data_IF_952394636273
#
_entry.id   IF_952394636273
#
_cell.length_a   1.000
_cell.length_b   1.000
_cell.length_c   1.000
_cell.angle_alpha   90.00
_cell.angle_beta   90.00
_cell.angle_gamma   90.00
#
_symmetry.space_group_name_H-M   'P 1'
#
loop_
_entity.id
_entity.type
_entity.pdbx_description
1 polymer ?
2 non-polymer ?
#
# COMPACT_ATOMS: atom_id res chain seq x y z
N UNK A 20 -12.06 -23.40 -11.01
CA UNK A 20 -11.65 -23.92 -9.72
C UNK A 20 -11.33 -22.78 -8.75
N UNK A 21 -11.72 -22.96 -7.48
CA UNK A 21 -11.45 -21.94 -6.47
C UNK A 21 -9.97 -21.81 -6.18
N UNK A 22 -9.21 -22.90 -6.31
CA UNK A 22 -7.77 -22.83 -6.04
C UNK A 22 -7.05 -21.96 -7.05
N UNK A 23 -7.49 -22.01 -8.32
CA UNK A 23 -6.88 -21.15 -9.34
C UNK A 23 -7.13 -19.68 -9.03
N UNK A 24 -8.36 -19.33 -8.66
CA UNK A 24 -8.67 -17.95 -8.29
C UNK A 24 -7.91 -17.52 -7.04
N UNK A 25 -7.71 -18.45 -6.09
CA UNK A 25 -6.95 -18.12 -4.89
C UNK A 25 -5.49 -17.85 -5.22
N UNK A 26 -4.89 -18.66 -6.09
CA UNK A 26 -3.53 -18.42 -6.52
C UNK A 26 -3.43 -17.10 -7.28
N UNK A 27 -4.43 -16.81 -8.11
CA UNK A 27 -4.43 -15.56 -8.86
C UNK A 27 -4.50 -14.37 -7.93
N UNK A 28 -5.36 -14.43 -6.90
CA UNK A 28 -5.49 -13.30 -5.99
C UNK A 28 -4.24 -13.19 -5.10
N UNK A 29 -3.58 -14.32 -4.81
CA UNK A 29 -2.33 -14.27 -4.06
C UNK A 29 -1.23 -13.57 -4.86
N UNK A 30 -1.14 -13.89 -6.16
CA UNK A 30 -0.13 -13.23 -6.98
C UNK A 30 -0.48 -11.77 -7.23
N UNK A 31 -1.77 -11.44 -7.33
CA UNK A 31 -2.17 -10.04 -7.41
C UNK A 31 -1.82 -9.31 -6.11
N UNK A 32 -1.91 -10.01 -4.98
CA UNK A 32 -1.50 -9.43 -3.71
C UNK A 32 -0.01 -9.15 -3.69
N UNK A 33 0.80 -10.08 -4.21
CA UNK A 33 2.24 -9.83 -4.30
C UNK A 33 2.51 -8.61 -5.18
N UNK A 34 1.80 -8.52 -6.31
CA UNK A 34 1.98 -7.36 -7.19
C UNK A 34 1.59 -6.07 -6.50
N UNK A 35 0.51 -6.10 -5.70
CA UNK A 35 0.05 -4.89 -5.03
C UNK A 35 1.00 -4.46 -3.93
N UNK A 36 1.46 -5.41 -3.11
CA UNK A 36 2.39 -5.12 -2.03
C UNK A 36 3.82 -4.90 -2.53
N UNK A 37 4.08 -5.12 -3.81
CA UNK A 37 5.38 -4.82 -4.37
C UNK A 37 5.74 -3.35 -4.20
N UNK A 38 4.75 -2.47 -4.12
CA UNK A 38 5.01 -1.04 -3.96
C UNK A 38 5.56 -0.71 -2.57
N UNK A 39 5.20 -1.49 -1.55
CA UNK A 39 5.69 -1.21 -0.21
C UNK A 39 7.18 -1.53 -0.06
N UNK A 40 7.72 -2.41 -0.89
CA UNK A 40 9.13 -2.80 -0.83
C UNK A 40 9.98 -2.17 -1.91
N UNK A 41 9.45 -2.00 -3.12
CA UNK A 41 10.23 -1.39 -4.20
C UNK A 41 10.41 0.10 -3.99
N UNK A 42 9.49 0.75 -3.29
CA UNK A 42 9.56 2.18 -3.02
C UNK A 42 10.09 2.47 -1.62
N UNK A 43 10.73 1.50 -0.98
CA UNK A 43 11.27 1.71 0.36
C UNK A 43 12.43 2.69 0.32
N UNK A 44 12.43 3.63 1.27
CA UNK A 44 13.44 4.68 1.34
C UNK A 44 14.44 4.30 2.42
N UNK A 45 15.70 4.03 2.08
CA UNK A 45 16.72 3.77 3.10
C UNK A 45 17.34 5.07 3.59
N UNK A 46 18.24 4.93 4.57
CA UNK A 46 19.03 6.06 5.03
C UNK A 46 19.98 6.50 3.93
N UNK A 47 19.85 7.74 3.49
CA UNK A 47 20.56 8.23 2.32
C UNK A 47 21.25 9.54 2.61
N UNK A 48 22.28 9.82 1.81
CA UNK A 48 22.99 11.10 1.82
C UNK A 48 23.58 11.31 0.42
N UNK A 49 23.84 12.57 0.08
CA UNK A 49 24.36 12.85 -1.24
C UNK A 49 25.89 12.83 -1.26
N UNK A 50 26.44 12.76 -2.47
CA UNK A 50 27.87 12.52 -2.67
C UNK A 50 28.71 13.59 -1.99
N UNK A 51 29.67 13.16 -1.19
CA UNK A 51 30.60 14.04 -0.51
C UNK A 51 32.03 13.69 -0.90
N UNK A 52 32.89 14.68 -1.11
CA UNK A 52 34.27 14.36 -1.51
C UNK A 52 35.08 13.70 -0.41
N UNK A 53 34.78 13.97 0.86
CA UNK A 53 35.53 13.37 1.96
C UNK A 53 34.96 12.02 2.40
N UNK A 54 34.04 11.43 1.64
CA UNK A 54 33.46 10.15 2.01
C UNK A 54 33.39 9.13 0.88
N UNK A 55 33.41 9.57 -0.39
CA UNK A 55 33.28 8.65 -1.52
C UNK A 55 34.39 8.78 -2.54
N UNK A 56 35.40 9.60 -2.30
CA UNK A 56 36.50 9.78 -3.23
C UNK A 56 37.60 8.77 -2.90
N UNK A 57 38.78 8.96 -3.48
CA UNK A 57 39.89 8.04 -3.29
C UNK A 57 40.45 8.15 -1.87
N UNK A 58 41.51 7.38 -1.61
CA UNK A 58 42.15 7.34 -0.30
C UNK A 58 42.66 8.70 0.15
N UNK A 59 42.98 9.60 -0.78
CA UNK A 59 43.53 10.91 -0.42
C UNK A 59 42.58 11.76 0.41
N UNK A 60 41.34 11.32 0.60
CA UNK A 60 40.41 12.08 1.44
C UNK A 60 40.84 12.12 2.90
N UNK A 61 41.65 11.17 3.34
CA UNK A 61 42.10 11.14 4.73
C UNK A 61 43.23 12.13 4.95
N UNK A 67 40.43 7.74 7.96
CA UNK A 67 40.28 7.25 9.32
C UNK A 67 39.10 7.92 10.02
N UNK A 68 38.48 7.20 10.95
CA UNK A 68 37.31 7.65 11.70
C UNK A 68 36.22 8.16 10.75
N UNK A 69 35.54 7.27 10.04
CA UNK A 69 34.52 7.73 9.08
C UNK A 69 33.36 8.48 9.72
N UNK A 70 33.07 8.21 10.99
CA UNK A 70 32.00 8.94 11.66
C UNK A 70 32.35 10.42 11.81
N UNK A 71 33.60 10.72 12.16
CA UNK A 71 34.01 12.12 12.25
C UNK A 71 33.97 12.80 10.90
N UNK A 72 34.36 12.09 9.83
CA UNK A 72 34.29 12.66 8.49
C UNK A 72 32.85 12.94 8.08
N UNK A 73 31.94 12.01 8.39
CA UNK A 73 30.52 12.23 8.08
C UNK A 73 29.96 13.41 8.89
N UNK A 74 30.42 13.56 10.14
CA UNK A 74 29.93 14.65 10.96
C UNK A 74 30.44 16.00 10.45
N UNK A 75 31.72 16.08 10.08
CA UNK A 75 32.27 17.35 9.61
C UNK A 75 31.89 17.64 8.16
N UNK A 76 31.41 16.64 7.42
CA UNK A 76 31.00 16.85 6.04
C UNK A 76 29.51 17.07 5.86
N UNK A 77 28.70 16.65 6.83
CA UNK A 77 27.25 16.78 6.73
C UNK A 77 26.70 17.32 8.04
N UNK A 78 25.88 18.37 8.01
CA UNK A 78 25.33 18.92 9.26
C UNK A 78 24.29 17.99 9.85
N UNK A 79 23.95 18.17 11.13
CA UNK A 79 22.88 17.36 11.71
C UNK A 79 21.53 17.69 11.11
N UNK A 80 20.60 16.74 11.25
CA UNK A 80 19.27 16.89 10.71
C UNK A 80 18.20 16.28 11.59
N UNK A 81 17.21 15.64 10.97
CA UNK A 81 16.12 15.04 11.75
C UNK A 81 16.60 13.88 12.60
N UNK A 82 15.93 13.69 13.74
CA UNK A 82 16.24 12.62 14.68
C UNK A 82 17.69 12.69 15.15
N UNK A 83 18.24 13.90 15.25
CA UNK A 83 19.61 14.15 15.66
C UNK A 83 20.63 13.40 14.80
N UNK A 84 20.24 13.03 13.58
CA UNK A 84 21.10 12.34 12.63
C UNK A 84 21.71 13.33 11.64
N UNK A 85 22.78 12.94 10.94
CA UNK A 85 23.30 13.81 9.87
C UNK A 85 22.23 14.12 8.83
N UNK A 86 22.20 15.37 8.39
CA UNK A 86 21.15 15.82 7.48
C UNK A 86 21.21 15.05 6.17
N UNK A 87 20.16 14.29 5.89
CA UNK A 87 20.06 13.54 4.65
C UNK A 87 19.80 14.41 3.44
N UNK A 88 19.81 15.73 3.59
CA UNK A 88 19.39 16.62 2.51
C UNK A 88 20.30 17.83 2.37
N UNK A 89 21.41 17.89 3.11
CA UNK A 89 22.33 19.01 3.07
C UNK A 89 23.75 18.51 3.24
N UNK A 90 24.70 19.16 2.56
CA UNK A 90 26.11 18.82 2.64
C UNK A 90 26.93 20.09 2.81
N UNK A 91 28.03 19.97 3.57
CA UNK A 91 28.95 21.09 3.77
C UNK A 91 29.85 21.25 2.56
N UNK A 92 29.96 22.49 2.06
CA UNK A 92 30.86 22.75 0.95
C UNK A 92 32.32 22.67 1.38
N UNK A 93 32.62 23.05 2.62
CA UNK A 93 33.95 22.97 3.18
C UNK A 93 33.91 22.17 4.48
N UNK A 94 34.97 21.43 4.78
CA UNK A 94 34.99 20.65 6.04
C UNK A 94 34.99 21.57 7.25
N UNK A 95 33.95 21.41 8.09
CA UNK A 95 33.79 22.22 9.29
C UNK A 95 34.43 21.48 10.45
N UNK A 96 35.69 21.82 10.74
CA UNK A 96 36.40 21.19 11.85
C UNK A 96 35.98 21.72 13.21
N UNK A 97 35.14 22.77 13.26
CA UNK A 97 34.74 23.34 14.53
C UNK A 97 33.80 22.43 15.31
N UNK A 98 33.03 21.59 14.63
CA UNK A 98 32.10 20.70 15.32
C UNK A 98 32.76 19.42 15.81
N UNK A 99 33.94 19.08 15.29
CA UNK A 99 34.63 17.87 15.74
C UNK A 99 35.31 18.08 17.09
N UNK A 100 35.94 19.23 17.28
CA UNK A 100 36.63 19.50 18.53
C UNK A 100 35.62 19.83 19.63
N UNK A 101 35.59 19.07 20.72
CA UNK A 101 34.54 19.30 21.73
C UNK A 101 34.65 20.62 22.47
N UNK A 102 35.82 21.28 22.46
CA UNK A 102 35.95 22.54 23.18
C UNK A 102 35.13 23.66 22.55
N UNK A 103 34.80 23.55 21.26
CA UNK A 103 34.00 24.56 20.58
C UNK A 103 32.52 24.31 20.79
N UNK A 104 31.73 25.37 20.64
CA UNK A 104 30.30 25.26 20.82
C UNK A 104 29.67 24.45 19.69
N UNK A 105 28.72 23.60 20.04
CA UNK A 105 28.02 22.79 19.06
C UNK A 105 27.03 23.65 18.27
N UNK A 106 26.71 23.17 17.06
CA UNK A 106 25.80 23.87 16.15
C UNK A 106 26.24 25.32 15.95
N UNK A 107 27.52 25.50 15.59
CA UNK A 107 28.07 26.81 15.34
C UNK A 107 28.15 27.16 13.86
N UNK A 108 27.88 26.19 12.98
CA UNK A 108 27.95 26.45 11.54
C UNK A 108 26.77 27.30 11.09
N UNK A 109 26.98 28.02 9.99
CA UNK A 109 25.97 28.89 9.41
C UNK A 109 25.24 28.18 8.28
N UNK A 110 24.08 28.72 7.92
CA UNK A 110 23.29 28.14 6.84
C UNK A 110 23.93 28.38 5.47
N UNK A 111 24.69 29.48 5.32
CA UNK A 111 25.31 29.78 4.05
C UNK A 111 26.46 28.84 3.72
N UNK A 112 27.03 28.17 4.72
CA UNK A 112 28.13 27.24 4.48
C UNK A 112 27.68 25.95 3.82
N UNK A 113 26.38 25.70 3.74
CA UNK A 113 25.87 24.47 3.15
C UNK A 113 25.54 24.67 1.68
N UNK A 114 25.38 23.55 0.98
CA UNK A 114 24.99 23.53 -0.43
C UNK A 114 23.82 22.57 -0.58
N UNK A 115 22.95 22.78 -1.58
CA UNK A 115 21.68 22.04 -1.66
C UNK A 115 21.82 20.61 -2.17
N UNK A 116 22.79 19.88 -1.63
CA UNK A 116 22.90 18.43 -1.77
C UNK A 116 22.84 18.02 -3.25
N UNK A 117 23.75 18.61 -4.03
CA UNK A 117 23.58 18.60 -5.49
C UNK A 117 24.34 17.46 -6.15
N UNK A 118 25.44 17.00 -5.56
CA UNK A 118 26.36 16.10 -6.26
C UNK A 118 25.83 14.68 -6.43
N UNK A 119 24.55 14.45 -6.20
CA UNK A 119 23.95 13.13 -6.36
C UNK A 119 24.05 12.33 -5.08
N UNK A 120 23.08 11.42 -4.92
CA UNK A 120 22.85 10.74 -3.65
C UNK A 120 23.34 9.30 -3.72
N UNK A 121 23.88 8.83 -2.58
CA UNK A 121 24.28 7.45 -2.40
C UNK A 121 23.39 6.84 -1.32
N UNK A 122 23.10 5.55 -1.45
CA UNK A 122 22.16 4.87 -0.58
C UNK A 122 22.81 3.66 0.07
N UNK A 123 22.26 3.24 1.21
CA UNK A 123 22.76 2.09 1.95
C UNK A 123 22.29 0.81 1.27
N UNK A 124 23.24 0.00 0.82
CA UNK A 124 22.93 -1.26 0.14
C UNK A 124 22.88 -2.44 1.10
N UNK A 125 22.66 -2.20 2.39
CA UNK A 125 22.61 -3.30 3.35
C UNK A 125 21.27 -4.01 3.29
N UNK A 126 20.17 -3.27 3.45
CA UNK A 126 18.84 -3.88 3.43
C UNK A 126 18.39 -4.12 1.99
N UNK A 127 18.42 -3.09 1.16
CA UNK A 127 18.00 -3.18 -0.23
C UNK A 127 19.15 -2.77 -1.14
N UNK A 128 19.43 -3.61 -2.14
CA UNK A 128 20.52 -3.33 -3.06
C UNK A 128 20.11 -2.31 -4.12
N UNK A 129 18.85 -2.35 -4.55
CA UNK A 129 18.37 -1.43 -5.58
C UNK A 129 16.86 -1.26 -5.44
N UNK A 130 16.42 -0.01 -5.39
CA UNK A 130 15.01 0.33 -5.29
C UNK A 130 14.71 1.45 -6.27
N UNK A 131 13.41 1.76 -6.42
CA UNK A 131 13.01 2.86 -7.30
C UNK A 131 13.37 4.21 -6.70
N UNK A 132 13.60 4.28 -5.39
CA UNK A 132 14.02 5.53 -4.77
C UNK A 132 15.51 5.78 -5.03
N UNK A 133 16.32 4.74 -4.89
CA UNK A 133 17.77 4.87 -5.10
C UNK A 133 18.13 4.99 -6.58
N UNK A 134 17.26 4.55 -7.48
CA UNK A 134 17.56 4.61 -8.90
C UNK A 134 17.30 5.99 -9.48
N UNK A 135 16.12 6.55 -9.22
CA UNK A 135 15.72 7.84 -9.78
C UNK A 135 15.90 8.99 -8.80
N UNK A 136 16.56 8.75 -7.66
CA UNK A 136 16.90 9.80 -6.69
C UNK A 136 15.65 10.52 -6.20
N UNK A 137 14.78 9.77 -5.52
CA UNK A 137 13.59 10.35 -4.89
C UNK A 137 14.01 11.04 -3.61
N UNK A 138 14.28 12.35 -3.72
CA UNK A 138 14.84 13.13 -2.63
C UNK A 138 13.93 14.31 -2.31
N UNK A 139 14.38 15.18 -1.39
CA UNK A 139 13.59 16.32 -0.91
C UNK A 139 12.80 17.01 -2.01
N UNK A 140 13.46 17.35 -3.12
CA UNK A 140 12.78 18.03 -4.21
C UNK A 140 11.75 17.15 -4.89
N UNK A 141 11.95 15.83 -4.86
CA UNK A 141 11.04 14.89 -5.50
C UNK A 141 10.52 13.85 -4.52
N UNK A 142 10.46 14.20 -3.23
CA UNK A 142 9.97 13.26 -2.23
C UNK A 142 8.48 12.97 -2.39
N UNK A 143 7.74 13.86 -3.06
CA UNK A 143 6.33 13.63 -3.31
C UNK A 143 6.08 12.65 -4.46
N UNK A 144 7.14 12.19 -5.12
CA UNK A 144 6.96 11.32 -6.28
C UNK A 144 6.46 9.94 -5.87
N UNK A 145 6.99 9.38 -4.79
CA UNK A 145 6.52 8.07 -4.33
C UNK A 145 5.05 8.08 -3.95
N UNK A 146 4.54 9.01 -3.14
CA UNK A 146 3.08 9.09 -2.98
C UNK A 146 2.38 9.44 -4.28
N UNK A 147 3.00 10.24 -5.15
CA UNK A 147 2.42 10.50 -6.45
C UNK A 147 2.41 9.25 -7.32
N UNK A 148 3.43 8.40 -7.20
CA UNK A 148 3.43 7.14 -7.94
C UNK A 148 2.33 6.22 -7.43
N UNK A 149 2.14 6.14 -6.11
CA UNK A 149 1.06 5.35 -5.56
C UNK A 149 -0.30 5.90 -5.99
N UNK A 150 -0.43 7.22 -6.05
CA UNK A 150 -1.68 7.83 -6.49
C UNK A 150 -1.94 7.54 -7.96
N UNK A 151 -0.91 7.54 -8.79
CA UNK A 151 -1.06 7.18 -10.19
C UNK A 151 -1.47 5.72 -10.33
N UNK A 152 -0.87 4.84 -9.52
CA UNK A 152 -1.26 3.44 -9.54
C UNK A 152 -2.73 3.26 -9.15
N UNK A 153 -3.18 3.98 -8.12
CA UNK A 153 -4.56 3.83 -7.68
C UNK A 153 -5.53 4.49 -8.66
N UNK A 154 -5.11 5.56 -9.34
CA UNK A 154 -5.93 6.14 -10.40
C UNK A 154 -6.04 5.18 -11.58
N UNK A 155 -4.97 4.47 -11.89
CA UNK A 155 -5.06 3.42 -12.90
C UNK A 155 -6.00 2.30 -12.47
N UNK A 156 -5.98 1.95 -11.19
CA UNK A 156 -6.94 0.97 -10.66
C UNK A 156 -8.36 1.47 -10.86
N UNK A 157 -8.61 2.74 -10.55
CA UNK A 157 -9.95 3.30 -10.74
C UNK A 157 -10.37 3.28 -12.21
N UNK A 158 -9.46 3.68 -13.10
CA UNK A 158 -9.77 3.69 -14.52
C UNK A 158 -10.06 2.29 -15.03
N UNK A 159 -9.29 1.29 -14.58
CA UNK A 159 -9.53 -0.08 -14.98
C UNK A 159 -10.87 -0.59 -14.47
N UNK A 160 -11.18 -0.31 -13.20
CA UNK A 160 -12.47 -0.74 -12.65
C UNK A 160 -13.64 -0.07 -13.35
N UNK A 161 -13.45 1.15 -13.83
CA UNK A 161 -14.53 1.85 -14.53
C UNK A 161 -14.64 1.42 -15.98
N UNK A 162 -13.55 0.96 -16.59
CA UNK A 162 -13.55 0.66 -18.03
C UNK A 162 -13.82 -0.80 -18.33
N UNK A 163 -13.29 -1.73 -17.53
CA UNK A 163 -13.42 -3.15 -17.83
C UNK A 163 -14.84 -3.68 -17.63
N UNK A 164 -15.74 -2.88 -17.06
CA UNK A 164 -17.11 -3.28 -16.90
C UNK A 164 -17.80 -3.55 -18.23
N UNK A 165 -17.97 -2.51 -19.04
CA UNK A 165 -18.53 -2.72 -20.38
C UNK A 165 -17.70 -3.67 -21.23
N UNK A 166 -16.38 -3.68 -21.06
CA UNK A 166 -15.54 -4.61 -21.80
C UNK A 166 -15.87 -6.05 -21.44
N UNK A 167 -16.04 -6.33 -20.14
CA UNK A 167 -16.40 -7.67 -19.72
C UNK A 167 -17.82 -8.02 -20.14
N UNK A 168 -18.72 -7.04 -20.18
CA UNK A 168 -20.09 -7.31 -20.60
C UNK A 168 -20.18 -7.58 -22.11
N UNK A 169 -19.30 -6.97 -22.90
CA UNK A 169 -19.36 -7.11 -24.35
C UNK A 169 -18.53 -8.30 -24.84
N UNK A 170 -17.22 -8.31 -24.54
CA UNK A 170 -16.32 -9.31 -25.06
C UNK A 170 -16.25 -10.58 -24.20
N UNK A 171 -17.07 -10.68 -23.16
CA UNK A 171 -17.01 -11.86 -22.33
C UNK A 171 -16.02 -11.73 -21.20
N UNK A 172 -16.24 -12.52 -20.14
CA UNK A 172 -15.38 -12.42 -18.97
C UNK A 172 -14.04 -13.12 -19.18
N UNK A 173 -14.03 -14.26 -19.86
CA UNK A 173 -12.78 -15.02 -20.03
C UNK A 173 -11.81 -14.29 -20.95
N UNK A 174 -12.34 -13.69 -22.03
CA UNK A 174 -11.47 -12.97 -22.95
C UNK A 174 -10.79 -11.79 -22.27
N UNK A 175 -11.56 -10.97 -21.54
CA UNK A 175 -10.99 -9.82 -20.87
C UNK A 175 -10.09 -10.26 -19.72
N UNK A 176 -10.39 -11.43 -19.12
CA UNK A 176 -9.50 -11.95 -18.08
C UNK A 176 -8.14 -12.33 -18.65
N UNK A 177 -8.13 -13.04 -19.78
CA UNK A 177 -6.87 -13.40 -20.42
C UNK A 177 -6.12 -12.16 -20.88
N UNK A 178 -6.84 -11.18 -21.44
CA UNK A 178 -6.20 -9.94 -21.87
C UNK A 178 -5.59 -9.19 -20.68
N UNK A 179 -6.28 -9.17 -19.55
CA UNK A 179 -5.77 -8.48 -18.38
C UNK A 179 -4.57 -9.23 -17.79
N UNK A 180 -4.59 -10.56 -17.82
CA UNK A 180 -3.42 -11.32 -17.37
C UNK A 180 -2.21 -11.04 -18.26
N UNK A 181 -2.40 -11.03 -19.58
CA UNK A 181 -1.32 -10.72 -20.50
C UNK A 181 -0.80 -9.30 -20.26
N UNK A 182 -1.71 -8.35 -20.02
CA UNK A 182 -1.30 -6.98 -19.76
C UNK A 182 -0.52 -6.87 -18.46
N UNK A 183 -0.96 -7.58 -17.42
CA UNK A 183 -0.21 -7.60 -16.16
C UNK A 183 1.20 -8.11 -16.38
N UNK A 184 1.33 -9.24 -17.08
CA UNK A 184 2.65 -9.80 -17.32
C UNK A 184 3.53 -8.83 -18.11
N UNK A 185 2.98 -8.25 -19.18
CA UNK A 185 3.76 -7.37 -20.04
C UNK A 185 4.21 -6.13 -19.27
N UNK A 186 3.29 -5.50 -18.55
CA UNK A 186 3.64 -4.29 -17.81
C UNK A 186 4.59 -4.59 -16.65
N UNK A 187 4.49 -5.79 -16.06
CA UNK A 187 5.46 -6.15 -15.04
C UNK A 187 6.86 -6.28 -15.59
N UNK A 188 7.01 -7.01 -16.70
CA UNK A 188 8.32 -7.14 -17.32
C UNK A 188 8.81 -5.81 -17.87
N UNK A 189 7.90 -4.89 -18.20
CA UNK A 189 8.32 -3.58 -18.68
C UNK A 189 8.82 -2.70 -17.55
N UNK A 190 8.06 -2.65 -16.44
CA UNK A 190 8.48 -1.87 -15.28
C UNK A 190 9.69 -2.46 -14.59
N UNK A 191 9.96 -3.76 -14.75
CA UNK A 191 11.17 -4.34 -14.19
C UNK A 191 12.42 -3.78 -14.83
N UNK A 192 12.32 -3.22 -16.03
CA UNK A 192 13.46 -2.64 -16.73
C UNK A 192 13.15 -1.23 -17.22
N UNK A 193 12.42 -0.45 -16.42
CA UNK A 193 12.07 0.90 -16.82
C UNK A 193 13.29 1.81 -16.73
N UNK A 194 13.63 2.53 -17.81
CA UNK A 194 14.83 3.38 -17.76
C UNK A 194 14.56 4.76 -17.18
N UNK A 195 13.29 5.18 -17.15
CA UNK A 195 12.92 6.49 -16.68
C UNK A 195 11.76 6.39 -15.70
N UNK A 196 11.54 7.47 -14.95
CA UNK A 196 10.48 7.52 -13.95
C UNK A 196 9.09 7.69 -14.58
N UNK A 197 8.90 8.58 -15.57
CA UNK A 197 7.57 8.65 -16.20
C UNK A 197 7.19 7.38 -16.93
N UNK A 198 8.16 6.70 -17.55
CA UNK A 198 7.89 5.43 -18.22
C UNK A 198 7.48 4.38 -17.19
N UNK A 199 8.15 4.37 -16.03
CA UNK A 199 7.77 3.46 -14.97
C UNK A 199 6.38 3.77 -14.45
N UNK A 200 6.04 5.06 -14.35
CA UNK A 200 4.71 5.44 -13.90
C UNK A 200 3.64 4.99 -14.88
N UNK A 201 3.90 5.13 -16.19
CA UNK A 201 2.94 4.67 -17.19
C UNK A 201 2.80 3.14 -17.15
N UNK A 202 3.92 2.43 -16.98
CA UNK A 202 3.87 0.98 -16.87
C UNK A 202 3.05 0.56 -15.65
N UNK A 203 3.24 1.24 -14.52
CA UNK A 203 2.45 0.94 -13.34
C UNK A 203 0.98 1.29 -13.54
N UNK A 204 0.69 2.35 -14.28
CA UNK A 204 -0.69 2.71 -14.58
C UNK A 204 -1.38 1.62 -15.39
N UNK A 205 -0.71 1.11 -16.42
CA UNK A 205 -1.29 0.04 -17.22
C UNK A 205 -1.40 -1.26 -16.43
N UNK A 206 -0.39 -1.56 -15.60
CA UNK A 206 -0.45 -2.72 -14.73
C UNK A 206 -1.64 -2.63 -13.77
N UNK A 207 -1.91 -1.43 -13.25
CA UNK A 207 -3.04 -1.26 -12.35
C UNK A 207 -4.37 -1.34 -13.09
N UNK A 208 -4.42 -0.85 -14.34
CA UNK A 208 -5.59 -1.07 -15.17
C UNK A 208 -5.91 -2.56 -15.30
N UNK A 209 -4.89 -3.36 -15.63
CA UNK A 209 -5.09 -4.79 -15.76
C UNK A 209 -5.43 -5.45 -14.43
N UNK A 210 -4.83 -4.96 -13.34
CA UNK A 210 -5.14 -5.47 -12.01
C UNK A 210 -6.61 -5.23 -11.68
N UNK A 211 -7.10 -4.04 -12.00
CA UNK A 211 -8.51 -3.72 -11.74
C UNK A 211 -9.43 -4.56 -12.61
N UNK A 212 -9.04 -4.81 -13.86
CA UNK A 212 -9.81 -5.72 -14.69
C UNK A 212 -9.91 -7.11 -14.09
N UNK A 213 -8.77 -7.65 -13.64
CA UNK A 213 -8.76 -8.97 -13.01
C UNK A 213 -9.61 -8.95 -11.74
N UNK A 214 -9.55 -7.87 -10.97
CA UNK A 214 -10.34 -7.75 -9.75
C UNK A 214 -11.83 -7.78 -10.07
N UNK A 215 -12.26 -6.98 -11.04
CA UNK A 215 -13.67 -6.95 -11.40
C UNK A 215 -14.15 -8.30 -11.89
N UNK A 216 -13.35 -8.97 -12.73
CA UNK A 216 -13.77 -10.27 -13.25
C UNK A 216 -13.83 -11.32 -12.15
N UNK A 217 -12.84 -11.32 -11.26
CA UNK A 217 -12.83 -12.27 -10.14
C UNK A 217 -14.03 -12.04 -9.22
N UNK A 218 -14.34 -10.78 -8.93
CA UNK A 218 -15.49 -10.50 -8.09
C UNK A 218 -16.79 -10.92 -8.74
N UNK A 219 -16.97 -10.58 -10.02
CA UNK A 219 -18.17 -10.97 -10.73
C UNK A 219 -18.33 -12.48 -10.84
N UNK A 220 -17.22 -13.22 -10.95
CA UNK A 220 -17.30 -14.68 -11.03
C UNK A 220 -17.57 -15.32 -9.68
N UNK A 221 -16.92 -14.83 -8.61
CA UNK A 221 -17.11 -15.40 -7.29
C UNK A 221 -18.43 -14.97 -6.67
N UNK A 222 -19.08 -13.93 -7.20
CA UNK A 222 -20.39 -13.54 -6.70
C UNK A 222 -21.47 -14.53 -7.11
N UNK A 223 -21.36 -15.17 -8.28
CA UNK A 223 -22.44 -16.00 -8.80
C UNK A 223 -21.98 -17.35 -9.35
N UNK A 224 -20.76 -17.81 -9.04
CA UNK A 224 -20.39 -19.15 -9.49
C UNK A 224 -21.16 -20.23 -8.74
N UNK A 225 -21.36 -20.04 -7.43
CA UNK A 225 -22.11 -20.99 -6.61
C UNK A 225 -23.40 -20.41 -6.06
N UNK A 226 -23.33 -19.27 -5.37
CA UNK A 226 -24.52 -18.65 -4.80
C UNK A 226 -25.39 -18.01 -5.89
N UNK A 228 -26.14 -19.15 -1.05
CA UNK A 228 -26.00 -19.27 0.40
C UNK A 228 -24.54 -19.29 0.81
N UNK A 229 -23.69 -19.81 -0.07
CA UNK A 229 -22.27 -19.91 0.18
C UNK A 229 -21.49 -18.66 -0.21
N UNK A 230 -22.19 -17.56 -0.51
CA UNK A 230 -21.50 -16.32 -0.89
C UNK A 230 -20.62 -15.78 0.23
N UNK A 231 -21.04 -15.73 1.50
CA UNK A 231 -20.09 -15.28 2.54
C UNK A 231 -18.88 -16.20 2.67
N UNK A 232 -19.07 -17.51 2.48
CA UNK A 232 -17.92 -18.42 2.53
C UNK A 232 -16.95 -18.15 1.39
N UNK A 233 -17.45 -17.91 0.18
CA UNK A 233 -16.58 -17.61 -0.94
C UNK A 233 -15.86 -16.29 -0.72
N UNK A 234 -16.55 -15.30 -0.17
CA UNK A 234 -15.92 -14.02 0.14
C UNK A 234 -14.80 -14.20 1.17
N UNK A 235 -15.16 -14.78 2.33
CA UNK A 235 -14.21 -14.88 3.37
C UNK A 235 -13.14 -15.40 2.63
N UNK A 236 -13.39 -16.18 1.59
CA UNK A 236 -12.27 -16.85 0.95
C UNK A 236 -11.36 -16.00 0.14
N UNK A 237 -11.83 -15.07 -0.64
CA UNK A 237 -10.84 -14.29 -1.37
C UNK A 237 -10.14 -13.35 -0.43
N UNK A 238 -10.65 -13.15 0.75
CA UNK A 238 -9.84 -12.34 1.60
C UNK A 238 -8.87 -13.27 2.33
N UNK A 239 -9.21 -14.49 2.77
CA UNK A 239 -8.21 -15.27 3.45
C UNK A 239 -7.25 -15.19 2.38
N UNK A 240 -7.64 -14.98 1.13
CA UNK A 240 -6.69 -14.80 0.00
C UNK A 240 -5.72 -13.66 -0.10
N UNK A 241 -6.16 -12.48 -0.33
CA UNK A 241 -5.19 -11.48 -0.37
C UNK A 241 -4.40 -11.67 0.89
N UNK A 242 -4.88 -12.44 1.84
CA UNK A 242 -4.08 -12.53 3.04
C UNK A 242 -2.98 -13.47 2.95
N UNK A 243 -3.21 -14.71 2.70
CA UNK A 243 -2.11 -15.58 2.56
C UNK A 243 -1.24 -14.78 1.74
N UNK A 244 -1.73 -13.93 0.90
CA UNK A 244 -0.78 -13.11 0.15
C UNK A 244 0.20 -12.20 0.86
N UNK A 245 -0.26 -11.07 1.36
CA UNK A 245 0.75 -10.27 1.97
C UNK A 245 1.50 -11.17 2.80
N UNK A 246 0.92 -12.32 3.03
CA UNK A 246 1.79 -13.04 3.94
C UNK A 246 2.95 -13.71 3.23
N UNK A 247 2.75 -14.05 1.96
CA UNK A 247 3.79 -14.67 1.15
C UNK A 247 4.67 -13.66 0.44
N UNK A 248 4.16 -12.46 0.14
CA UNK A 248 4.98 -11.44 -0.50
C UNK A 248 6.13 -10.98 0.37
N UNK A 249 6.01 -11.08 1.70
CA UNK A 249 7.11 -10.69 2.58
C UNK A 249 8.32 -11.61 2.37
N UNK A 250 8.07 -12.92 2.27
CA UNK A 250 9.16 -13.85 2.04
C UNK A 250 9.79 -13.64 0.67
N UNK A 251 8.98 -13.31 -0.34
CA UNK A 251 9.50 -13.07 -1.67
C UNK A 251 10.37 -11.81 -1.68
N UNK A 252 9.94 -10.75 -0.99
CA UNK A 252 10.75 -9.55 -0.89
C UNK A 252 12.01 -9.78 -0.06
N UNK A 253 11.95 -10.68 0.93
CA UNK A 253 13.13 -10.98 1.72
C UNK A 253 14.13 -11.82 0.93
N UNK A 254 13.66 -12.69 0.04
CA UNK A 254 14.54 -13.52 -0.74
C UNK A 254 15.24 -12.80 -1.87
N UNK A 255 14.52 -11.90 -2.54
CA UNK A 255 15.05 -11.13 -3.66
C UNK A 255 15.26 -9.70 -3.20
N UNK A 256 16.51 -9.26 -3.17
CA UNK A 256 16.86 -7.93 -2.71
C UNK A 256 16.84 -6.89 -3.81
N UNK A 257 16.80 -7.30 -5.08
CA UNK A 257 16.75 -6.38 -6.20
C UNK A 257 15.31 -6.26 -6.69
N UNK A 258 14.85 -5.01 -6.84
CA UNK A 258 13.46 -4.78 -7.21
C UNK A 258 13.16 -5.25 -8.64
N UNK A 259 14.16 -5.20 -9.53
CA UNK A 259 13.94 -5.64 -10.90
C UNK A 259 13.66 -7.13 -10.96
N UNK A 260 14.57 -7.94 -10.43
CA UNK A 260 14.34 -9.39 -10.39
C UNK A 260 13.13 -9.75 -9.54
N UNK A 261 12.85 -8.94 -8.51
CA UNK A 261 11.67 -9.18 -7.68
C UNK A 261 10.39 -9.04 -8.51
N UNK A 262 10.26 -7.93 -9.25
CA UNK A 262 9.10 -7.76 -10.12
C UNK A 262 9.06 -8.83 -11.21
N UNK A 263 10.23 -9.24 -11.71
CA UNK A 263 10.27 -10.27 -12.74
C UNK A 263 9.71 -11.60 -12.22
N UNK A 264 10.21 -12.06 -11.07
CA UNK A 264 9.74 -13.31 -10.49
C UNK A 264 8.35 -13.21 -9.90
N UNK A 265 7.84 -11.99 -9.71
CA UNK A 265 6.43 -11.86 -9.32
C UNK A 265 5.53 -11.91 -10.55
N UNK A 266 5.99 -11.40 -11.70
CA UNK A 266 5.18 -11.42 -12.91
C UNK A 266 5.25 -12.74 -13.66
N UNK A 267 6.30 -13.54 -13.44
CA UNK A 267 6.37 -14.85 -14.10
C UNK A 267 5.19 -15.75 -13.75
N UNK A 268 4.71 -15.83 -12.51
CA UNK A 268 3.50 -16.63 -12.26
C UNK A 268 2.31 -16.23 -13.10
N UNK A 269 2.22 -14.97 -13.54
CA UNK A 269 1.13 -14.58 -14.42
C UNK A 269 1.36 -15.13 -15.83
N UNK A 270 2.62 -15.18 -16.27
CA UNK A 270 2.93 -15.90 -17.51
C UNK A 270 2.54 -17.37 -17.40
N UNK A 271 2.71 -17.97 -16.22
CA UNK A 271 2.31 -19.36 -16.04
C UNK A 271 0.79 -19.51 -16.06
N UNK A 272 0.08 -18.59 -15.41
CA UNK A 272 -1.38 -18.63 -15.38
C UNK A 272 -1.99 -18.31 -16.74
N UNK A 273 -1.27 -17.63 -17.61
CA UNK A 273 -1.76 -17.36 -18.96
C UNK A 273 -1.96 -18.64 -19.78
N UNK A 274 -1.41 -19.77 -19.33
CA UNK A 274 -1.59 -21.02 -20.05
C UNK A 274 -3.04 -21.46 -20.09
N UNK A 275 -3.83 -21.06 -19.09
CA UNK A 275 -5.25 -21.41 -19.02
C UNK A 275 -6.13 -20.55 -19.93
N UNK A 276 -5.53 -19.82 -20.87
CA UNK A 276 -6.31 -18.98 -21.76
C UNK A 276 -7.22 -19.82 -22.65
N UNK A 277 -8.46 -19.36 -22.81
CA UNK A 277 -9.46 -20.03 -23.64
C UNK A 277 -9.72 -21.46 -23.17
N UNK A 278 -9.52 -21.71 -21.88
CA UNK A 278 -9.67 -23.03 -21.28
C UNK A 278 -8.84 -24.08 -22.03
N UNK A 279 -7.54 -23.80 -22.12
CA UNK A 279 -6.58 -24.65 -22.84
C UNK A 279 -7.02 -24.85 -24.29
N UNK A 280 -7.50 -23.78 -24.93
CA UNK A 280 -7.98 -23.80 -26.30
C UNK A 280 -9.07 -24.86 -26.49
N UNK A 281 -10.08 -24.80 -25.63
CA UNK A 281 -11.21 -25.75 -25.66
C UNK A 281 -10.75 -27.19 -25.53
N UNK A 282 -9.69 -27.40 -24.75
CA UNK A 282 -9.12 -28.74 -24.52
C UNK A 282 -8.74 -29.42 -25.83
N UNK A 338 -26.93 4.28 -16.33
CA UNK A 338 -27.80 3.25 -15.82
C UNK A 338 -27.67 3.03 -14.33
N UNK A 339 -28.75 2.54 -13.71
CA UNK A 339 -28.80 2.28 -12.27
C UNK A 339 -28.41 3.50 -11.44
N UNK A 340 -28.86 4.68 -11.87
CA UNK A 340 -28.56 5.93 -11.17
C UNK A 340 -29.52 6.21 -10.03
N UNK A 341 -30.48 5.32 -9.76
CA UNK A 341 -31.44 5.53 -8.69
C UNK A 341 -30.88 5.22 -7.31
N UNK A 342 -29.59 4.89 -7.20
CA UNK A 342 -29.01 4.59 -5.90
C UNK A 342 -28.85 5.83 -5.03
N UNK A 343 -28.74 7.02 -5.63
CA UNK A 343 -28.58 8.25 -4.88
C UNK A 343 -29.90 8.71 -4.25
N UNK A 344 -31.00 8.83 -5.02
CA UNK A 344 -32.24 9.27 -4.37
C UNK A 344 -32.88 8.21 -3.48
N UNK A 345 -32.90 6.96 -3.93
CA UNK A 345 -33.50 5.90 -3.14
C UNK A 345 -32.53 5.37 -2.10
N UNK A 346 -33.01 5.27 -0.85
CA UNK A 346 -32.18 4.83 0.28
C UNK A 346 -30.89 5.64 0.36
N UNK A 347 -31.06 6.97 0.38
CA UNK A 347 -29.91 7.87 0.34
C UNK A 347 -29.05 7.72 1.60
N UNK A 348 -29.68 7.52 2.76
CA UNK A 348 -28.92 7.37 4.00
C UNK A 348 -28.05 6.13 3.95
N UNK A 349 -28.64 4.98 3.60
CA UNK A 349 -27.86 3.76 3.47
C UNK A 349 -26.77 3.90 2.43
N UNK A 350 -27.07 4.57 1.32
CA UNK A 350 -26.08 4.73 0.26
C UNK A 350 -24.89 5.54 0.74
N UNK A 351 -25.14 6.69 1.37
CA UNK A 351 -24.03 7.53 1.81
C UNK A 351 -23.24 6.87 2.93
N UNK A 352 -23.93 6.15 3.82
CA UNK A 352 -23.21 5.47 4.90
C UNK A 352 -22.32 4.36 4.34
N UNK A 353 -22.85 3.57 3.40
CA UNK A 353 -22.04 2.50 2.81
C UNK A 353 -20.86 3.07 2.05
N UNK A 354 -21.08 4.12 1.26
CA UNK A 354 -19.97 4.73 0.53
C UNK A 354 -18.95 5.33 1.49
N UNK A 355 -19.40 5.87 2.63
CA UNK A 355 -18.47 6.42 3.61
C UNK A 355 -17.61 5.32 4.24
N UNK A 356 -18.24 4.19 4.59
CA UNK A 356 -17.46 3.08 5.16
C UNK A 356 -16.46 2.54 4.14
N UNK A 357 -16.88 2.38 2.88
CA UNK A 357 -15.96 1.89 1.86
C UNK A 357 -14.82 2.86 1.62
N UNK A 358 -15.12 4.16 1.53
CA UNK A 358 -14.09 5.18 1.38
C UNK A 358 -13.12 5.14 2.55
N UNK A 359 -13.63 5.05 3.78
CA UNK A 359 -12.78 5.05 4.95
C UNK A 359 -11.87 3.83 4.97
N UNK A 360 -12.42 2.65 4.67
CA UNK A 360 -11.60 1.44 4.65
C UNK A 360 -10.51 1.53 3.59
N UNK A 361 -10.88 1.91 2.37
CA UNK A 361 -9.89 2.02 1.31
C UNK A 361 -8.79 3.02 1.66
N UNK A 362 -9.19 4.19 2.15
CA UNK A 362 -8.24 5.21 2.56
C UNK A 362 -7.26 4.67 3.60
N UNK A 363 -7.80 4.12 4.70
CA UNK A 363 -6.95 3.64 5.78
C UNK A 363 -6.02 2.52 5.31
N UNK A 364 -6.56 1.55 4.55
CA UNK A 364 -5.77 0.41 4.11
C UNK A 364 -4.66 0.85 3.18
N UNK A 365 -5.00 1.55 2.10
CA UNK A 365 -3.96 1.95 1.15
C UNK A 365 -3.12 3.12 1.64
N UNK A 366 -3.40 3.66 2.83
CA UNK A 366 -2.49 4.61 3.44
C UNK A 366 -1.55 3.96 4.43
N UNK A 367 -1.98 2.83 5.01
CA UNK A 367 -1.15 2.13 5.99
C UNK A 367 -0.34 0.99 5.38
N UNK A 368 -0.88 0.32 4.36
CA UNK A 368 -0.21 -0.84 3.77
C UNK A 368 0.92 -0.44 2.82
N UNK A 369 1.15 0.85 2.59
CA UNK A 369 2.18 1.30 1.67
C UNK A 369 3.31 2.06 2.35
N UNK A 370 3.29 2.18 3.68
CA UNK A 370 4.34 2.86 4.42
C UNK A 370 4.72 2.07 5.66
N UNK A 371 4.87 0.75 5.51
CA UNK A 371 5.20 -0.12 6.63
C UNK A 371 6.57 0.15 7.22
N UNK A 372 7.42 0.93 6.54
CA UNK A 372 8.74 1.23 7.08
C UNK A 372 8.64 2.08 8.34
N UNK A 373 7.63 2.96 8.42
CA UNK A 373 7.45 3.81 9.59
C UNK A 373 6.56 3.18 10.65
N UNK A 374 5.76 2.17 10.28
CA UNK A 374 4.88 1.52 11.24
C UNK A 374 5.58 0.49 12.12
N UNK A 375 6.76 0.01 11.70
CA UNK A 375 7.49 -0.97 12.46
C UNK A 375 8.98 -0.85 12.21
N UNK A 376 9.75 -1.65 12.93
CA UNK A 376 11.20 -1.64 12.80
C UNK A 376 11.70 -2.57 11.70
N UNK A 377 11.04 -3.71 11.50
CA UNK A 377 11.39 -4.66 10.45
C UNK A 377 10.18 -4.86 9.55
N UNK A 378 10.31 -4.47 8.27
CA UNK A 378 9.17 -4.49 7.37
C UNK A 378 8.72 -5.92 7.10
N UNK A 379 9.67 -6.85 6.90
CA UNK A 379 9.32 -8.22 6.59
C UNK A 379 8.61 -8.89 7.77
N UNK A 380 9.17 -8.76 8.98
CA UNK A 380 8.53 -9.32 10.16
C UNK A 380 7.19 -8.65 10.42
N UNK A 381 7.11 -7.33 10.16
CA UNK A 381 5.85 -6.63 10.32
C UNK A 381 4.77 -7.20 9.40
N UNK A 382 5.12 -7.43 8.13
CA UNK A 382 4.15 -7.97 7.18
C UNK A 382 3.77 -9.41 7.54
N UNK A 383 4.74 -10.20 7.98
CA UNK A 383 4.45 -11.57 8.39
C UNK A 383 3.49 -11.61 9.58
N UNK A 384 3.73 -10.72 10.56
CA UNK A 384 2.84 -10.65 11.71
C UNK A 384 1.46 -10.14 11.30
N UNK A 385 1.42 -9.17 10.38
CA UNK A 385 0.15 -8.70 9.82
C UNK A 385 -0.64 -9.87 9.27
N UNK A 386 0.01 -10.69 8.44
CA UNK A 386 -0.70 -11.82 7.83
C UNK A 386 -1.14 -12.86 8.84
N UNK A 387 -0.25 -13.23 9.76
CA UNK A 387 -0.55 -14.31 10.69
C UNK A 387 -1.61 -13.88 11.71
N UNK A 388 -1.78 -12.58 11.93
CA UNK A 388 -2.87 -12.10 12.79
C UNK A 388 -4.14 -11.78 12.00
N UNK A 389 -4.02 -11.45 10.71
CA UNK A 389 -5.18 -11.17 9.88
C UNK A 389 -5.90 -12.44 9.44
N UNK A 390 -5.20 -13.58 9.39
CA UNK A 390 -5.84 -14.84 9.06
C UNK A 390 -6.96 -15.16 10.05
N UNK A 391 -6.69 -15.31 11.36
CA UNK A 391 -7.77 -15.74 12.26
C UNK A 391 -8.81 -14.66 12.51
N UNK A 392 -8.42 -13.39 12.48
CA UNK A 392 -9.39 -12.32 12.68
C UNK A 392 -10.46 -12.33 11.60
N UNK A 393 -10.05 -12.29 10.32
CA UNK A 393 -11.02 -12.33 9.25
C UNK A 393 -11.61 -13.73 9.06
N UNK A 394 -11.01 -14.75 9.66
CA UNK A 394 -11.65 -16.07 9.67
C UNK A 394 -12.86 -16.07 10.60
N UNK A 395 -12.67 -15.61 11.84
CA UNK A 395 -13.77 -15.48 12.78
C UNK A 395 -14.70 -14.31 12.50
N UNK A 396 -14.35 -13.46 11.54
CA UNK A 396 -15.26 -12.39 11.14
C UNK A 396 -16.60 -12.95 10.66
N UNK A 397 -16.59 -14.10 9.99
CA UNK A 397 -17.84 -14.68 9.53
C UNK A 397 -18.65 -15.23 10.69
N UNK A 398 -17.98 -15.83 11.68
CA UNK A 398 -18.67 -16.26 12.89
C UNK A 398 -19.31 -15.07 13.60
N UNK A 399 -18.59 -13.95 13.67
CA UNK A 399 -19.14 -12.75 14.29
C UNK A 399 -20.34 -12.23 13.51
N UNK A 400 -20.25 -12.24 12.17
CA UNK A 400 -21.37 -11.80 11.34
C UNK A 400 -22.58 -12.70 11.52
N UNK A 401 -22.36 -14.00 11.72
CA UNK A 401 -23.47 -14.92 11.88
C UNK A 401 -24.08 -14.86 13.28
N UNK A 402 -23.29 -14.56 14.30
CA UNK A 402 -23.78 -14.57 15.68
C UNK A 402 -24.30 -13.19 16.11
N UNK A 403 -23.45 -12.17 16.07
CA UNK A 403 -23.81 -10.86 16.61
C UNK A 403 -24.63 -10.03 15.63
N UNK A 404 -24.48 -10.26 14.33
CA UNK A 404 -25.16 -9.47 13.31
C UNK A 404 -24.17 -8.86 12.34
N UNK A 405 -24.65 -7.87 11.59
CA UNK A 405 -23.82 -7.19 10.59
C UNK A 405 -23.31 -5.85 11.10
N UNK A 406 -24.22 -4.99 11.56
CA UNK A 406 -23.82 -3.66 12.03
C UNK A 406 -22.96 -3.68 13.29
N UNK A 407 -23.31 -4.41 14.36
CA UNK A 407 -22.52 -4.27 15.60
C UNK A 407 -21.07 -4.71 15.46
N UNK A 408 -20.81 -5.87 14.84
CA UNK A 408 -19.43 -6.32 14.70
C UNK A 408 -18.65 -5.42 13.75
N UNK A 409 -19.31 -4.90 12.71
CA UNK A 409 -18.65 -3.95 11.81
C UNK A 409 -18.22 -2.69 12.55
N UNK A 410 -19.14 -2.12 13.33
CA UNK A 410 -18.82 -0.92 14.09
C UNK A 410 -17.73 -1.19 15.12
N UNK A 411 -17.78 -2.37 15.76
CA UNK A 411 -16.77 -2.71 16.75
C UNK A 411 -15.40 -2.85 16.11
N UNK A 412 -15.31 -3.50 14.96
CA UNK A 412 -14.03 -3.65 14.28
C UNK A 412 -13.50 -2.30 13.80
N UNK A 413 -14.39 -1.45 13.28
CA UNK A 413 -13.96 -0.13 12.83
C UNK A 413 -13.43 0.70 14.00
N UNK A 414 -14.14 0.69 15.14
CA UNK A 414 -13.69 1.43 16.31
C UNK A 414 -12.38 0.87 16.85
N UNK A 415 -12.23 -0.45 16.83
CA UNK A 415 -10.99 -1.06 17.31
C UNK A 415 -9.81 -0.66 16.42
N UNK A 416 -10.00 -0.71 15.10
CA UNK A 416 -8.93 -0.30 14.19
C UNK A 416 -8.58 1.17 14.38
N UNK A 417 -9.60 2.02 14.52
CA UNK A 417 -9.33 3.44 14.73
C UNK A 417 -8.57 3.70 16.02
N UNK A 418 -8.99 3.05 17.10
CA UNK A 418 -8.31 3.23 18.39
C UNK A 418 -6.88 2.70 18.33
N UNK A 419 -6.67 1.59 17.62
CA UNK A 419 -5.32 1.05 17.49
C UNK A 419 -4.42 2.00 16.71
N UNK A 420 -4.91 2.54 15.60
CA UNK A 420 -4.09 3.46 14.81
C UNK A 420 -3.85 4.77 15.57
N UNK A 421 -4.82 5.19 16.40
CA UNK A 421 -4.61 6.39 17.20
C UNK A 421 -3.58 6.15 18.31
N UNK A 422 -3.66 5.00 18.98
CA UNK A 422 -2.67 4.66 20.01
C UNK A 422 -1.29 4.45 19.39
N UNK A 423 -1.24 4.07 18.12
CA UNK A 423 0.05 3.98 17.42
C UNK A 423 0.76 5.33 17.41
N UNK A 424 0.01 6.42 17.33
CA UNK A 424 0.60 7.75 17.43
C UNK A 424 0.74 8.18 18.89
N UNK A 425 -0.16 7.73 19.75
CA UNK A 425 -0.08 8.09 21.17
C UNK A 425 1.13 7.46 21.83
N UNK A 426 1.48 6.23 21.45
CA UNK A 426 2.63 5.56 22.03
C UNK A 426 3.91 6.18 21.48
N UNK A 427 4.95 6.36 22.29
CA UNK A 427 6.23 6.84 21.74
C UNK A 427 6.82 5.86 20.75
N UNK A 428 7.70 6.39 19.88
CA UNK A 428 8.29 5.58 18.83
C UNK A 428 9.29 4.56 19.36
N UNK A 429 9.74 4.71 20.61
CA UNK A 429 10.72 3.79 21.17
C UNK A 429 10.15 2.38 21.38
N UNK A 430 8.85 2.27 21.65
CA UNK A 430 8.21 0.96 21.80
C UNK A 430 7.89 0.42 20.40
N UNK A 431 8.92 -0.08 19.74
CA UNK A 431 8.76 -0.56 18.38
C UNK A 431 7.89 -1.80 18.27
N UNK A 432 8.06 -2.75 19.20
CA UNK A 432 7.23 -3.95 19.19
C UNK A 432 5.76 -3.60 19.42
N UNK A 433 5.48 -2.68 20.35
CA UNK A 433 4.10 -2.30 20.61
C UNK A 433 3.52 -1.52 19.43
N UNK A 434 4.33 -0.69 18.77
CA UNK A 434 3.86 0.01 17.58
C UNK A 434 3.53 -0.97 16.46
N UNK A 435 4.39 -1.97 16.26
CA UNK A 435 4.12 -3.00 15.26
C UNK A 435 2.86 -3.78 15.59
N UNK A 436 2.67 -4.13 16.87
CA UNK A 436 1.47 -4.85 17.26
C UNK A 436 0.22 -4.00 17.02
N UNK A 437 0.28 -2.70 17.32
CA UNK A 437 -0.86 -1.84 17.11
C UNK A 437 -1.17 -1.70 15.62
N UNK A 438 -0.14 -1.59 14.79
CA UNK A 438 -0.37 -1.50 13.34
C UNK A 438 -0.98 -2.79 12.81
N UNK A 439 -0.50 -3.94 13.28
CA UNK A 439 -1.06 -5.22 12.86
C UNK A 439 -2.52 -5.33 13.28
N UNK A 440 -2.83 -4.92 14.51
CA UNK A 440 -4.20 -4.97 14.98
C UNK A 440 -5.11 -4.04 14.18
N UNK A 441 -4.60 -2.86 13.83
CA UNK A 441 -5.38 -1.94 13.01
C UNK A 441 -5.65 -2.50 11.62
N UNK A 442 -4.65 -3.14 11.01
CA UNK A 442 -4.86 -3.72 9.69
C UNK A 442 -5.84 -4.90 9.76
N UNK A 443 -5.73 -5.72 10.80
CA UNK A 443 -6.72 -6.78 10.99
C UNK A 443 -8.12 -6.23 11.20
N UNK A 444 -8.22 -5.12 11.93
CA UNK A 444 -9.52 -4.51 12.15
C UNK A 444 -10.13 -3.95 10.87
N UNK A 445 -9.31 -3.29 10.04
CA UNK A 445 -9.85 -2.77 8.79
C UNK A 445 -10.18 -3.91 7.83
N UNK A 446 -9.45 -5.02 7.89
CA UNK A 446 -9.82 -6.18 7.08
C UNK A 446 -11.15 -6.78 7.51
N UNK A 447 -11.34 -6.95 8.83
CA UNK A 447 -12.62 -7.44 9.32
C UNK A 447 -13.74 -6.47 8.98
N UNK A 448 -13.45 -5.16 9.01
CA UNK A 448 -14.46 -4.17 8.63
C UNK A 448 -14.82 -4.29 7.16
N UNK A 449 -13.82 -4.52 6.30
CA UNK A 449 -14.11 -4.75 4.88
C UNK A 449 -14.99 -5.97 4.69
N UNK A 450 -14.66 -7.06 5.38
CA UNK A 450 -15.48 -8.27 5.28
C UNK A 450 -16.91 -7.99 5.71
N UNK A 451 -17.07 -7.32 6.85
CA UNK A 451 -18.41 -7.02 7.36
C UNK A 451 -19.18 -6.15 6.37
N UNK A 452 -18.53 -5.11 5.83
CA UNK A 452 -19.25 -4.19 4.96
C UNK A 452 -19.57 -4.84 3.61
N UNK A 453 -18.70 -5.74 3.12
CA UNK A 453 -18.98 -6.37 1.84
C UNK A 453 -20.03 -7.46 1.99
N UNK A 454 -20.20 -8.00 3.21
CA UNK A 454 -21.31 -8.91 3.46
C UNK A 454 -22.60 -8.13 3.66
N UNK A 455 -22.50 -6.92 4.22
CA UNK A 455 -23.68 -6.13 4.54
C UNK A 455 -24.21 -5.37 3.31
N UNK A 456 -23.36 -5.11 2.33
CA UNK A 456 -23.80 -4.39 1.13
C UNK A 456 -24.75 -5.24 0.29
N UNK A 457 -24.66 -6.56 0.42
CA UNK A 457 -25.56 -7.45 -0.32
C UNK A 457 -26.96 -7.49 0.28
N UNK A 458 -27.16 -6.90 1.47
CA UNK A 458 -28.47 -6.85 2.10
C UNK A 458 -28.95 -5.44 2.40
N UNK A 459 -28.10 -4.43 2.30
CA UNK A 459 -28.56 -3.04 2.48
C UNK A 459 -29.57 -2.64 1.41
N UNK A 460 -29.43 -3.17 0.20
CA UNK A 460 -30.28 -2.76 -0.90
C UNK A 460 -30.99 -3.97 -1.52
N UNK A 461 -32.24 -3.81 -1.97
CA UNK A 461 -32.94 -4.92 -2.59
C UNK A 461 -32.33 -5.29 -3.93
N UNK A 462 -32.89 -6.33 -4.55
CA UNK A 462 -32.40 -6.83 -5.82
C UNK A 462 -32.47 -5.78 -6.92
N UNK A 463 -33.43 -4.84 -6.84
CA UNK A 463 -33.56 -3.81 -7.86
C UNK A 463 -32.35 -2.88 -7.83
N UNK A 464 -31.86 -2.55 -6.63
CA UNK A 464 -30.75 -1.63 -6.48
C UNK A 464 -29.40 -2.32 -6.27
N UNK A 465 -29.39 -3.62 -5.98
CA UNK A 465 -28.15 -4.35 -5.76
C UNK A 465 -27.48 -4.68 -7.10
N UNK A 467 -26.69 -0.20 -9.04
CA UNK A 467 -25.32 -0.63 -8.81
C UNK A 467 -24.76 0.00 -7.54
N UNK A 468 -25.41 -0.28 -6.41
CA UNK A 468 -24.93 0.26 -5.14
C UNK A 468 -23.59 -0.36 -4.76
N UNK A 469 -23.40 -1.65 -5.06
CA UNK A 469 -22.12 -2.28 -4.78
C UNK A 469 -21.02 -1.66 -5.63
N UNK A 470 -21.32 -1.38 -6.90
CA UNK A 470 -20.34 -0.71 -7.75
C UNK A 470 -20.03 0.70 -7.29
N UNK A 471 -21.05 1.42 -6.80
CA UNK A 471 -20.82 2.76 -6.28
C UNK A 471 -19.95 2.71 -5.03
N UNK A 472 -20.19 1.74 -4.15
CA UNK A 472 -19.33 1.57 -2.98
C UNK A 472 -17.91 1.21 -3.37
N UNK A 473 -17.75 0.38 -4.40
CA UNK A 473 -16.42 0.03 -4.88
C UNK A 473 -15.70 1.26 -5.43
N UNK A 474 -16.41 2.10 -6.17
CA UNK A 474 -15.84 3.33 -6.70
C UNK A 474 -15.44 4.27 -5.58
N UNK A 475 -16.27 4.36 -4.54
CA UNK A 475 -15.95 5.21 -3.40
C UNK A 475 -14.72 4.70 -2.67
N UNK A 476 -14.61 3.38 -2.50
CA UNK A 476 -13.43 2.81 -1.85
C UNK A 476 -12.18 3.04 -2.70
N UNK A 477 -12.32 2.96 -4.03
CA UNK A 477 -11.19 3.24 -4.91
C UNK A 477 -10.77 4.69 -4.81
N UNK A 478 -11.74 5.61 -4.72
CA UNK A 478 -11.41 7.02 -4.53
C UNK A 478 -10.71 7.28 -3.20
N UNK A 479 -11.18 6.62 -2.14
CA UNK A 479 -10.48 6.72 -0.86
C UNK A 479 -9.07 6.18 -0.93
N UNK A 480 -8.88 5.06 -1.63
CA UNK A 480 -7.54 4.53 -1.84
C UNK A 480 -6.66 5.54 -2.58
N UNK A 481 -7.20 6.16 -3.63
CA UNK A 481 -6.45 7.16 -4.38
C UNK A 481 -6.03 8.31 -3.46
N UNK A 482 -6.97 8.82 -2.66
CA UNK A 482 -6.66 9.92 -1.77
C UNK A 482 -5.77 9.51 -0.61
N UNK A 483 -5.61 8.20 -0.38
CA UNK A 483 -4.74 7.69 0.66
C UNK A 483 -3.35 8.28 0.67
N UNK A 484 -2.56 7.99 -0.36
CA UNK A 484 -1.18 8.52 -0.40
C UNK A 484 -1.10 10.03 -0.46
N UNK A 485 -2.18 10.72 -0.84
CA UNK A 485 -2.13 12.17 -0.95
C UNK A 485 -2.03 12.84 0.42
N UNK A 486 -2.62 12.24 1.46
CA UNK A 486 -2.53 12.82 2.79
C UNK A 486 -1.17 12.58 3.43
N UNK A 487 -0.41 11.61 2.94
CA UNK A 487 0.92 11.34 3.49
C UNK A 487 1.86 12.51 3.28
N UNK A 488 1.56 13.41 2.35
CA UNK A 488 2.38 14.61 2.15
C UNK A 488 2.35 15.54 3.36
N UNK A 489 1.38 15.37 4.25
CA UNK A 489 1.30 16.17 5.47
C UNK A 489 2.37 15.81 6.49
N UNK A 490 3.26 14.86 6.18
CA UNK A 490 4.33 14.51 7.10
C UNK A 490 5.33 15.63 7.34
N UNK A 491 5.35 16.63 6.48
CA UNK A 491 6.22 17.78 6.70
C UNK A 491 5.76 18.58 7.92
N UNK A 492 4.44 18.71 8.11
CA UNK A 492 3.91 19.41 9.26
C UNK A 492 3.97 18.56 10.53
N UNK A 493 4.20 17.26 10.40
CA UNK A 493 4.29 16.38 11.54
C UNK A 493 4.26 14.92 11.13
N UNK A 494 5.10 14.10 11.76
CA UNK A 494 5.16 12.68 11.39
C UNK A 494 3.93 11.89 11.83
N UNK A 495 3.07 12.45 12.68
CA UNK A 495 1.90 11.74 13.17
C UNK A 495 0.61 12.15 12.46
N UNK A 496 0.63 13.24 11.69
CA UNK A 496 -0.60 13.70 11.04
C UNK A 496 -1.20 12.67 10.09
N UNK A 497 -0.44 12.03 9.19
CA UNK A 497 -1.06 10.99 8.35
C UNK A 497 -1.64 9.85 9.15
N UNK A 498 -0.90 9.35 10.15
CA UNK A 498 -1.43 8.30 11.01
C UNK A 498 -2.57 8.81 11.88
N UNK A 499 -2.54 10.09 12.27
CA UNK A 499 -3.67 10.66 13.01
C UNK A 499 -4.93 10.61 12.17
N UNK A 500 -4.84 10.95 10.88
CA UNK A 500 -6.01 10.85 10.00
C UNK A 500 -6.41 9.39 9.81
N UNK A 501 -5.42 8.51 9.62
CA UNK A 501 -5.70 7.10 9.45
C UNK A 501 -6.36 6.48 10.67
N UNK A 502 -6.21 7.09 11.84
CA UNK A 502 -6.87 6.62 13.03
C UNK A 502 -8.19 7.30 13.31
N UNK A 503 -8.33 8.55 12.86
CA UNK A 503 -9.55 9.31 13.12
C UNK A 503 -10.66 8.97 12.13
N UNK A 504 -10.32 8.68 10.87
CA UNK A 504 -11.34 8.39 9.87
C UNK A 504 -12.13 7.11 10.21
N UNK A 505 -11.50 5.99 10.55
CA UNK A 505 -12.30 4.80 10.88
C UNK A 505 -13.18 4.97 12.11
N UNK A 506 -12.78 5.80 13.07
CA UNK A 506 -13.63 6.06 14.22
C UNK A 506 -14.93 6.72 13.79
N UNK A 507 -14.84 7.76 12.95
CA UNK A 507 -16.03 8.41 12.44
C UNK A 507 -16.84 7.46 11.55
N UNK A 508 -16.16 6.60 10.79
CA UNK A 508 -16.87 5.64 9.95
C UNK A 508 -17.68 4.69 10.81
N UNK A 509 -17.11 4.19 11.91
CA UNK A 509 -17.85 3.32 12.80
C UNK A 509 -18.98 4.04 13.51
N UNK A 510 -18.75 5.28 13.92
CA UNK A 510 -19.81 6.06 14.56
C UNK A 510 -20.96 6.31 13.60
N UNK A 511 -20.67 6.46 12.31
CA UNK A 511 -21.74 6.64 11.33
C UNK A 511 -22.44 5.33 11.02
N UNK A 512 -21.70 4.23 10.95
CA UNK A 512 -22.30 2.93 10.68
C UNK A 512 -23.10 2.41 11.86
N UNK A 513 -22.86 2.92 13.07
CA UNK A 513 -23.65 2.52 14.23
C UNK A 513 -25.12 2.87 14.08
N UNK A 514 -25.45 3.85 13.24
CA UNK A 514 -26.84 4.25 13.01
C UNK A 514 -27.52 3.43 11.92
N UNK A 515 -26.86 2.40 11.40
CA UNK A 515 -27.45 1.58 10.35
C UNK A 515 -28.55 0.69 10.93
N UNK A 516 -29.60 0.41 10.13
CA UNK A 516 -30.69 -0.46 10.59
C UNK A 516 -30.28 -1.93 10.66
#
# INVERSE_FOLDING_TARGET
>A
MAFSELLDLVGGLGRFQVLQTMALMVSIMWLCTQSMLENFSAAVPSHRCWAPLLDNSTAQASILGSLSPEALLAISIPPGPNQRPHQCRRFRQPQWQLLDPNATATSWSEADTEPCVDGWVYDRSIFTSTIVAKWNLVCDSHALKPMAQSIYLAGILVGAAACGPASDRFGRRLVLTWSYLQMAVMGTAAAFAPAFPVYCLFRFLLAFAVAGVMMNTGTLLMEWTAARARPLVMTLNSLGFSFGHGLTAAVAYGVRDWTLLQLVVSVPFFLCFLYSWWLAESARWLLTTGRLDWGLQELWRVAAINGKGAVQDTLTPEVLLSAMREELSMGQPPASLGTLLRMPGLRFRTCISTLCWFAFGFTFFGLALDLQALGSNIFLLQMFIGVVDIPAKMGALLLLSHLGRRPTLAASLLLAGLCILANTLVPHEMGALRSALAVLGLGGVGAAFTCITIYSSELFPTVLRMTAVGLGQMAARGGAILGPLVRLLGVHGPWLPLLVYGTVPVLSGLAALLLPETQSLPLPDTIQDVQNQAVKKATHGTLGNSVLKSTQF
#
